data_IF_774652481082
#
_entry.id   IF_774652481082
#
_cell.length_a   1.000
_cell.length_b   1.000
_cell.length_c   1.000
_cell.angle_alpha   90.00
_cell.angle_beta   90.00
_cell.angle_gamma   90.00
#
_symmetry.space_group_name_H-M   'P 1'
#
loop_
_entity.id
_entity.type
_entity.pdbx_description
1 polymer ?
#
# COMPACT_ATOMS: atom_id res chain seq x y z
N UNK A 1 25.48 11.19 20.29
CA UNK A 1 23.83 11.09 20.16
C UNK A 1 22.92 10.34 19.06
N UNK A 2 22.32 9.63 19.39
CA UNK A 2 21.76 8.65 18.89
C UNK A 2 20.36 9.52 18.33
N UNK A 3 20.33 9.98 16.88
CA UNK A 3 19.62 10.88 16.18
C UNK A 3 18.38 9.63 16.08
N UNK A 4 17.47 9.63 17.20
CA UNK A 4 16.13 8.98 17.46
C UNK A 4 15.08 9.97 16.33
N UNK A 5 14.21 9.29 15.59
CA UNK A 5 13.57 10.23 14.92
C UNK A 5 12.38 10.70 15.41
N UNK A 6 12.32 12.05 15.29
CA UNK A 6 10.64 12.99 15.66
C UNK A 6 9.93 12.21 15.71
N UNK A 7 8.90 12.12 16.47
CA UNK A 7 7.52 11.90 16.31
C UNK A 7 7.16 12.15 14.76
N UNK A 8 7.00 13.36 14.72
CA UNK A 8 6.77 14.06 13.05
C UNK A 8 7.14 13.59 12.18
N UNK A 9 8.38 13.06 12.21
CA UNK A 9 9.46 12.24 11.17
C UNK A 9 8.74 10.72 11.54
N UNK A 10 8.62 10.08 12.12
CA UNK A 10 7.97 8.77 12.60
C UNK A 10 6.79 8.52 11.92
N UNK A 11 5.26 9.57 11.98
CA UNK A 11 4.56 9.47 11.50
C UNK A 11 4.50 10.22 10.30
N UNK A 12 5.27 10.67 9.35
CA UNK A 12 5.20 10.90 8.22
C UNK A 12 6.11 9.86 7.54
N UNK A 13 6.63 9.12 8.17
CA UNK A 13 7.60 7.78 7.71
C UNK A 13 6.65 6.92 7.86
N UNK A 14 5.90 6.59 8.90
CA UNK A 14 4.66 5.79 8.40
C UNK A 14 3.39 6.01 7.69
N UNK A 15 2.82 7.49 7.66
CA UNK A 15 2.13 7.69 6.27
C UNK A 15 2.66 7.56 4.63
N UNK A 16 4.03 7.66 4.76
CA UNK A 16 4.73 7.09 3.82
C UNK A 16 4.50 6.01 3.37
N UNK A 17 4.91 5.24 4.56
CA UNK A 17 5.07 3.24 4.14
C UNK A 17 3.50 3.29 3.62
N UNK A 18 2.58 3.68 4.25
CA UNK A 18 1.09 3.66 4.08
C UNK A 18 0.56 4.10 2.51
N UNK A 19 1.33 4.64 2.08
CA UNK A 19 1.22 5.68 0.77
C UNK A 19 1.75 5.15 0.03
N UNK A 20 1.56 3.61 -0.43
CA UNK A 20 2.27 3.20 -1.59
C UNK A 20 1.57 3.29 -2.99
N UNK A 21 2.37 2.66 -3.81
CA UNK A 21 1.93 3.53 -5.28
C UNK A 21 0.55 2.39 -5.19
N UNK A 22 -0.53 1.51 -4.41
CA UNK A 22 -1.22 1.32 -4.44
C UNK A 22 -2.78 2.49 -4.39
N UNK A 23 -2.45 4.20 -3.57
CA UNK A 23 -3.38 4.54 -3.66
C UNK A 23 -3.74 4.93 -5.10
N UNK A 24 -3.05 5.29 -5.76
CA UNK A 24 -3.12 5.65 -7.51
C UNK A 24 -4.45 4.56 -8.33
N UNK A 25 -4.12 3.41 -7.90
CA UNK A 25 -4.68 2.42 -8.62
C UNK A 25 -5.69 2.18 -8.16
N UNK A 26 -6.39 2.49 -6.84
CA UNK A 26 -7.42 2.45 -5.94
C UNK A 26 -8.54 2.71 -6.35
N UNK A 27 -8.77 3.41 -7.04
CA UNK A 27 -10.16 4.44 -7.66
C UNK A 27 -10.77 3.35 -8.62
N UNK A 28 -9.61 3.27 -9.59
CA UNK A 28 -10.33 2.21 -10.83
C UNK A 28 -10.33 0.44 -9.89
N UNK A 29 -9.60 0.53 -8.97
CA UNK A 29 -9.69 -1.20 -9.10
C UNK A 29 -10.69 -1.16 -8.09
N UNK A 30 -11.42 -0.37 -7.28
CA UNK A 30 -12.63 -0.11 -6.35
C UNK A 30 -13.78 -0.03 -7.72
N UNK A 31 -13.98 0.91 -8.20
CA UNK A 31 -14.88 0.76 -8.98
C UNK A 31 -15.38 -0.11 -9.90
N UNK A 32 -13.87 -1.42 -9.95
CA UNK A 32 -14.19 -2.38 -11.28
C UNK A 32 -15.08 -3.65 -10.85
N UNK A 33 -14.75 -3.47 -9.03
CA UNK A 33 -15.80 -4.81 -8.23
C UNK A 33 -16.34 -4.47 -7.12
N UNK A 34 -17.02 -3.12 -6.80
CA UNK A 34 -18.23 -2.79 -6.18
C UNK A 34 -18.79 -1.72 -6.51
N UNK A 35 -19.97 -1.48 -5.37
CA UNK A 35 -20.85 -0.29 -5.72
C UNK A 35 -20.56 0.66 -4.85
N UNK A 36 -20.76 2.16 -5.05
CA UNK A 36 -21.04 3.05 -3.82
C UNK A 36 -20.80 2.40 -2.59
N UNK A 37 -22.50 1.72 -2.34
CA UNK A 37 -22.44 0.97 -1.09
C UNK A 37 -21.52 0.30 -0.42
N UNK A 38 -21.76 -0.70 -1.55
CA UNK A 38 -20.52 -2.06 -0.89
C UNK A 38 -19.18 -1.15 -0.50
N UNK A 39 -18.75 -0.55 -0.99
CA UNK A 39 -17.25 0.32 -0.97
C UNK A 39 -17.49 1.15 0.34
N UNK A 40 -18.62 1.63 0.96
CA UNK A 40 -18.83 2.45 2.07
C UNK A 40 -18.92 1.42 3.18
N UNK A 41 -19.67 0.52 2.67
CA UNK A 41 -19.33 -0.68 3.85
C UNK A 41 -17.99 -1.23 3.94
N UNK A 42 -17.71 -1.47 2.91
CA UNK A 42 -15.84 -2.47 3.02
C UNK A 42 -14.88 -1.50 3.90
N UNK A 43 -14.95 0.06 3.61
CA UNK A 43 -14.13 0.58 4.12
C UNK A 43 -13.94 0.49 5.58
N UNK A 44 -15.61 1.19 6.09
CA UNK A 44 -16.15 1.26 7.31
C UNK A 44 -15.25 -0.53 8.09
N UNK A 45 -15.61 -1.15 7.65
CA UNK A 45 -15.62 -2.76 8.20
C UNK A 45 -13.61 -3.13 8.33
N UNK A 46 -12.70 -1.97 7.16
CA UNK A 46 -11.27 -2.22 7.23
C UNK A 46 -11.14 -1.68 8.06
N UNK A 47 -11.62 -0.40 8.49
CA UNK A 47 -11.02 0.77 8.59
C UNK A 47 -11.56 0.79 10.29
N UNK A 48 -12.32 -0.11 11.02
CA UNK A 48 -12.29 -0.51 12.15
C UNK A 48 -11.64 -1.50 12.64
N UNK A 49 -11.52 -2.50 11.59
CA UNK A 49 -10.92 -4.01 11.78
C UNK A 49 -9.02 -3.47 11.61
N UNK A 50 -8.41 -2.41 11.40
CA UNK A 50 -7.14 -1.73 11.29
C UNK A 50 -6.86 -1.21 12.51
N UNK A 51 -8.03 -0.04 13.02
CA UNK A 51 -7.75 0.36 13.83
C UNK A 51 -7.72 -0.41 15.16
N UNK A 52 -8.73 -1.62 15.23
CA UNK A 52 -8.57 -2.26 16.20
C UNK A 52 -7.20 -3.15 16.27
N UNK A 53 -6.72 -3.89 15.42
CA UNK A 53 -5.35 -4.56 15.01
C UNK A 53 -3.86 -3.01 15.75
N UNK A 54 -4.15 -1.66 15.37
CA UNK A 54 -3.42 -0.92 16.02
C UNK A 54 -3.29 -1.06 17.17
N UNK A 55 -4.63 -0.66 18.18
CA UNK A 55 -4.94 -0.44 18.66
C UNK A 55 -3.91 -1.77 19.97
N UNK A 56 -4.41 -3.20 19.21
CA UNK A 56 -3.66 -4.30 19.83
C UNK A 56 -2.10 -3.87 20.11
N UNK A 57 -1.51 -3.82 18.56
CA UNK A 57 -0.08 -3.62 18.35
C UNK A 57 -0.10 -2.17 19.87
N UNK A 58 -0.16 -1.54 19.79
CA UNK A 58 0.23 -0.35 20.39
C UNK A 58 0.29 -1.43 22.06
N UNK A 59 -0.72 -2.09 22.32
CA UNK A 59 -1.17 -2.48 24.10
C UNK A 59 0.38 -3.68 24.00
N UNK A 60 0.31 -3.92 23.17
CA UNK A 60 1.77 -5.21 23.28
C UNK A 60 3.10 -4.82 22.98
N UNK A 61 3.63 -3.46 22.08
CA UNK A 61 4.63 -2.68 22.73
C UNK A 61 4.40 -1.42 24.07
N UNK A 62 3.40 -1.73 24.97
CA UNK A 62 3.79 -1.19 26.18
C UNK A 62 3.42 -2.04 27.15
N UNK A 63 3.46 -3.18 27.09
CA UNK A 63 2.83 -4.45 28.04
C UNK A 63 5.07 -4.99 27.58
N UNK A 64 5.37 -5.04 26.59
CA UNK A 64 6.19 -6.29 26.26
C UNK A 64 7.34 -4.80 25.61
N UNK A 65 7.68 -3.35 26.07
CA UNK A 65 8.48 -2.67 25.95
C UNK A 65 10.19 -3.07 25.89
N UNK A 66 10.56 -4.65 26.43
CA UNK A 66 11.76 -4.94 25.87
C UNK A 66 12.05 -5.79 24.87
N UNK A 67 10.70 -5.63 23.70
CA UNK A 67 10.98 -6.59 22.62
C UNK A 67 10.79 -5.49 21.48
N UNK A 68 12.49 -5.28 21.20
CA UNK A 68 12.39 -4.26 19.94
C UNK A 68 12.78 -5.29 18.86
N UNK A 69 12.20 -6.04 18.24
CA UNK A 69 12.83 -6.79 17.21
C UNK A 69 11.27 -6.55 16.41
N UNK A 70 10.36 -5.75 16.52
CA UNK A 70 9.24 -5.62 15.68
C UNK A 70 8.32 -7.03 15.54
N UNK A 71 7.26 -7.38 15.46
CA UNK A 71 6.14 -8.11 14.78
C UNK A 71 6.49 -9.42 15.11
N UNK A 72 7.30 -10.04 14.59
CA UNK A 72 7.58 -11.50 14.61
C UNK A 72 8.21 -11.93 15.58
N UNK A 73 9.06 -10.56 16.87
CA UNK A 73 9.27 -11.23 18.14
C UNK A 73 8.64 -11.05 19.32
N UNK A 74 7.66 -10.51 18.75
CA UNK A 74 6.11 -10.63 19.67
C UNK A 74 5.84 -12.30 19.37
N UNK A 75 5.71 -12.43 18.17
CA UNK A 75 5.04 -14.19 17.84
C UNK A 75 5.91 -14.92 18.36
N UNK A 76 7.47 -15.03 18.16
CA UNK A 76 8.24 -15.88 19.00
C UNK A 76 8.01 -16.01 20.13
N UNK A 77 8.22 -14.46 20.69
CA UNK A 77 8.03 -14.80 22.62
C UNK A 77 6.74 -15.88 22.90
N UNK A 78 5.56 -15.37 22.26
CA UNK A 78 4.42 -15.63 22.92
C UNK A 78 4.17 -16.97 22.45
N UNK A 79 4.44 -17.77 21.30
CA UNK A 79 4.08 -18.95 20.54
C UNK A 79 5.19 -19.98 20.49
N UNK A 80 6.86 -19.27 20.63
CA UNK A 80 7.72 -20.23 20.30
C UNK A 80 8.29 -19.95 19.20
N UNK A 81 9.47 -20.76 18.64
CA UNK A 81 10.85 -20.22 17.59
C UNK A 81 9.94 -20.88 16.26
N UNK A 82 9.34 -21.72 16.25
CA UNK A 82 8.90 -22.27 14.97
C UNK A 82 7.55 -21.10 14.52
N UNK A 83 6.62 -20.57 15.52
CA UNK A 83 5.94 -19.83 15.26
C UNK A 83 6.60 -17.66 14.87
N UNK A 84 6.99 -17.59 15.50
CA UNK A 84 8.40 -16.81 14.89
C UNK A 84 8.76 -16.83 13.81
N UNK A 85 9.33 -18.01 13.72
CA UNK A 85 10.17 -18.03 12.32
C UNK A 85 9.05 -18.50 10.92
N UNK A 86 7.43 -18.58 11.17
CA UNK A 86 6.83 -19.16 10.03
C UNK A 86 6.09 -17.59 10.19
N UNK A 87 6.20 -16.43 10.92
CA UNK A 87 5.87 -15.36 10.71
C UNK A 87 7.21 -14.41 10.15
N UNK A 88 8.54 -14.13 10.74
CA UNK A 88 9.48 -13.38 9.81
C UNK A 88 9.63 -14.09 8.56
N UNK A 89 9.47 -15.95 8.24
CA UNK A 89 9.49 -16.34 7.02
C UNK A 89 8.11 -15.05 6.19
N UNK A 90 7.13 -15.60 6.34
CA UNK A 90 5.96 -14.64 5.88
C UNK A 90 6.21 -13.48 4.84
N UNK A 91 6.11 -12.56 6.15
CA UNK A 91 6.70 -11.09 6.24
C UNK A 91 7.93 -10.90 5.21
N UNK A 92 8.69 -11.60 4.92
CA UNK A 92 9.99 -11.62 3.93
C UNK A 92 9.22 -12.41 2.88
N UNK A 93 8.81 -12.91 2.57
CA UNK A 93 8.40 -13.52 1.31
C UNK A 93 7.47 -12.17 0.74
N UNK A 94 6.40 -11.82 1.75
CA UNK A 94 5.27 -10.67 1.42
C UNK A 94 5.92 -9.32 0.91
N UNK A 95 7.25 -8.85 1.48
CA UNK A 95 8.19 -7.87 1.13
C UNK A 95 8.50 -7.81 -0.04
N UNK A 96 9.32 -9.47 -0.46
CA UNK A 96 9.65 -9.90 -1.82
C UNK A 96 8.68 -9.78 -3.19
N UNK A 97 7.45 -10.44 -2.69
CA UNK A 97 6.53 -10.09 -4.03
C UNK A 97 6.03 -8.63 -4.02
N UNK A 98 6.03 -7.74 -2.76
CA UNK A 98 5.25 -6.42 -2.77
C UNK A 98 6.87 -6.01 -3.60
N UNK A 99 7.79 -5.72 -3.59
CA UNK A 99 8.75 -4.88 -4.46
C UNK A 99 8.40 -5.30 -5.60
N UNK A 100 8.08 -7.15 -6.22
CA UNK A 100 8.38 -6.74 -7.46
C UNK A 100 6.75 -6.82 -7.91
N UNK A 101 5.91 -6.66 -7.27
CA UNK A 101 4.57 -6.03 -7.69
C UNK A 101 4.65 -4.31 -7.64
N UNK A 102 5.37 -3.24 -7.05
CA UNK A 102 5.76 -2.11 -7.32
C UNK A 102 6.17 -2.26 -8.69
N UNK A 103 7.32 -2.43 -9.06
CA UNK A 103 7.73 -2.49 -10.28
C UNK A 103 7.52 -2.70 -11.45
N UNK A 104 6.40 -3.59 -11.32
CA UNK A 104 5.30 -3.50 -12.11
C UNK A 104 4.36 -3.02 -13.04
N UNK A 105 4.11 -2.38 -10.93
CA UNK A 105 3.22 -0.85 -11.12
C UNK A 105 3.58 0.17 -12.32
N UNK A 106 5.05 0.58 -12.19
CA UNK A 106 5.81 1.12 -12.15
C UNK A 106 6.14 1.30 -13.65
N UNK A 107 6.35 -0.17 -14.27
CA UNK A 107 6.71 -0.12 -15.78
C UNK A 107 4.88 0.23 -16.57
N UNK A 108 4.09 -0.60 -16.21
CA UNK A 108 2.79 -0.61 -16.49
C UNK A 108 2.39 1.20 -16.34
N UNK A 109 2.95 1.73 -15.84
CA UNK A 109 2.06 3.44 -15.41
C UNK A 109 2.75 4.07 -16.75
N UNK A 110 3.89 3.88 -17.35
CA UNK A 110 5.11 4.26 -18.33
C UNK A 110 4.72 3.55 -19.69
N UNK A 111 4.05 2.49 -19.85
CA UNK A 111 3.79 1.99 -20.77
C UNK A 111 2.62 2.82 -21.14
N UNK A 112 1.42 3.54 -20.22
CA UNK A 112 0.99 4.73 -20.65
C UNK A 112 1.35 6.01 -21.88
N UNK A 113 2.62 6.71 -21.43
CA UNK A 113 3.30 7.09 -22.49
C UNK A 113 4.16 6.20 -23.51
N UNK A 114 4.63 5.40 -23.31
CA UNK A 114 5.16 4.37 -24.84
C UNK A 114 4.47 3.64 -25.47
N UNK A 115 3.82 3.43 -24.90
CA UNK A 115 2.71 1.97 -25.42
C UNK A 115 1.73 2.76 -26.58
N UNK A 116 2.10 2.30 -27.79
CA UNK A 116 1.23 2.87 -28.87
C UNK A 116 0.21 1.76 -29.48
N UNK A 117 -0.87 2.04 -30.23
CA UNK A 117 -1.19 0.85 -30.74
C UNK A 117 -0.67 0.00 -31.36
N UNK A 118 0.77 0.33 -32.52
CA UNK A 118 1.49 -0.40 -33.16
C UNK A 118 2.61 -0.93 -32.17
N UNK A 119 2.82 -0.80 -31.30
CA UNK A 119 3.89 -0.97 -30.59
C UNK A 119 3.82 -0.94 -28.93
N UNK A 120 3.87 -1.94 -28.50
CA UNK A 120 3.71 -2.55 -27.02
C UNK A 120 4.92 -3.07 -26.18
N UNK A 121 5.60 -1.52 -25.79
CA UNK A 121 7.01 -1.77 -25.35
C UNK A 121 6.65 -2.57 -23.29
N UNK A 122 6.20 -1.67 -22.80
CA UNK A 122 5.91 -1.90 -21.65
C UNK A 122 4.76 -2.96 -20.83
N UNK A 123 3.68 -3.16 -21.88
CA UNK A 123 2.30 -3.53 -21.70
C UNK A 123 1.76 -2.94 -20.10
N UNK A 124 1.17 -4.16 -19.92
CA UNK A 124 0.85 -4.12 -18.32
C UNK A 124 2.14 -4.20 -17.04
N UNK A 125 3.28 -3.77 -17.52
CA UNK A 125 4.09 -4.12 -17.12
C UNK A 125 5.08 -5.42 -16.83
N UNK A 126 4.46 -6.57 -17.59
CA UNK A 126 4.53 -7.68 -17.72
C UNK A 126 5.87 -8.49 -19.03
N UNK A 127 5.68 -7.39 -19.71
CA UNK A 127 6.36 -7.86 -21.41
C UNK A 127 8.20 -7.85 -20.65
N UNK A 128 9.07 -8.70 -21.48
CA UNK A 128 10.28 -8.58 -21.55
C UNK A 128 11.29 -7.65 -21.10
N UNK A 129 10.93 -6.17 -21.78
CA UNK A 129 11.46 -5.35 -21.64
C UNK A 129 10.96 -4.75 -20.30
N UNK A 130 10.07 -4.70 -19.65
CA UNK A 130 9.62 -3.99 -18.28
C UNK A 130 10.40 -5.02 -17.49
N UNK A 131 10.49 -6.67 -17.60
CA UNK A 131 11.62 -7.41 -16.25
C UNK A 131 12.79 -6.48 -16.69
N UNK A 132 13.87 -6.69 -17.62
CA UNK A 132 14.59 -5.94 -17.84
C UNK A 132 15.20 -4.48 -17.04
N UNK A 133 13.84 -3.51 -17.63
CA UNK A 133 13.79 -2.82 -17.22
C UNK A 133 13.71 -2.41 -15.65
N UNK A 134 12.94 -3.04 -14.76
CA UNK A 134 12.37 -3.44 -13.78
C UNK A 134 13.78 -4.01 -12.75
N UNK A 135 14.61 -5.24 -13.59
CA UNK A 135 15.80 -5.59 -12.89
C UNK A 135 16.70 -4.49 -12.76
N UNK A 136 17.06 -3.69 -13.98
CA UNK A 136 17.42 -2.70 -13.76
C UNK A 136 17.66 -1.12 -12.57
N UNK A 137 16.30 -1.15 -12.31
CA UNK A 137 15.75 -0.31 -11.34
C UNK A 137 15.97 -0.50 -10.21
N UNK A 138 15.57 -2.00 -9.83
CA UNK A 138 15.69 -2.80 -8.49
C UNK A 138 17.01 -2.41 -7.78
N UNK A 139 18.21 -2.80 -9.04
CA UNK A 139 19.69 -2.42 -8.49
C UNK A 139 19.86 -1.43 -8.61
N UNK A 140 19.54 -0.31 -9.05
CA UNK A 140 19.90 1.34 -9.07
C UNK A 140 19.12 1.67 -7.57
N UNK A 141 18.08 1.23 -7.34
CA UNK A 141 17.45 1.40 -5.92
C UNK A 141 18.62 0.76 -4.78
N UNK A 142 18.64 -0.53 -4.80
CA UNK A 142 19.64 -0.96 -3.95
C UNK A 142 20.92 -1.03 -3.57
N UNK A 143 21.53 0.01 -4.79
CA UNK A 143 22.74 0.68 -4.79
C UNK A 143 22.57 2.23 -4.38
N UNK A 144 21.83 2.63 -4.22
CA UNK A 144 20.96 4.12 -3.53
C UNK A 144 20.98 3.80 -2.09
N UNK A 145 20.63 2.54 -1.53
CA UNK A 145 20.17 2.53 -0.18
C UNK A 145 21.59 2.02 0.42
N UNK A 146 22.62 1.25 -0.16
CA UNK A 146 23.70 0.79 0.31
C UNK A 146 24.96 2.26 0.83
N UNK A 147 24.26 3.34 -0.21
CA UNK A 147 25.24 4.57 -0.12
C UNK A 147 24.69 5.31 1.09
N UNK A 148 23.85 4.97 2.24
CA UNK A 148 23.51 5.22 3.70
C UNK A 148 22.03 5.78 3.83
N UNK A 149 21.61 6.06 4.63
CA UNK A 149 20.15 6.07 5.12
C UNK A 149 20.02 7.58 5.49
N UNK A 150 20.71 8.38 5.48
CA UNK A 150 20.43 10.06 5.64
C UNK A 150 20.06 10.39 3.87
N UNK A 151 20.36 10.06 2.81
CA UNK A 151 20.09 10.01 2.08
C UNK A 151 18.66 9.32 1.54
N UNK A 152 18.42 8.38 1.99
CA UNK A 152 16.98 7.93 1.60
C UNK A 152 16.06 8.68 2.59
N UNK A 153 16.22 8.86 3.82
CA UNK A 153 14.95 9.42 4.48
C UNK A 153 14.98 10.91 3.88
N UNK A 154 15.74 11.75 3.20
CA UNK A 154 15.53 12.61 2.34
C UNK A 154 14.51 12.76 1.07
N UNK A 155 15.03 11.70 0.25
CA UNK A 155 13.98 11.24 -0.66
C UNK A 155 12.77 10.21 -0.62
N UNK A 156 12.70 10.09 0.71
CA UNK A 156 11.59 9.72 0.94
C UNK A 156 10.74 10.95 0.97
N UNK A 157 10.78 12.17 1.83
CA UNK A 157 10.15 12.88 2.37
C UNK A 157 10.03 13.81 1.21
N UNK A 158 10.30 14.00 -0.32
CA UNK A 158 10.48 14.54 -1.42
C UNK A 158 9.56 13.50 -1.85
N UNK A 159 9.76 12.38 -2.39
CA UNK A 159 8.67 11.05 -2.80
C UNK A 159 7.32 11.49 -1.88
N UNK A 160 6.95 11.33 -0.94
CA UNK A 160 5.81 11.63 -0.42
C UNK A 160 5.22 13.16 -0.72
N UNK A 161 5.86 14.34 -0.39
CA UNK A 161 5.15 15.34 -0.94
C UNK A 161 4.94 15.24 -2.64
N UNK A 162 5.73 14.77 -3.17
CA UNK A 162 4.99 14.77 -4.17
C UNK A 162 4.09 13.35 -4.84
N UNK A 163 3.78 12.93 -3.84
CA UNK A 163 2.52 11.82 -4.16
C UNK A 163 1.48 12.34 -3.78
N UNK A 164 1.47 13.30 -2.33
CA UNK A 164 0.77 14.16 -2.26
C UNK A 164 0.00 15.41 -3.11
N UNK A 165 0.70 15.96 -4.12
CA UNK A 165 0.62 16.48 -4.88
C UNK A 165 -0.74 15.99 -5.87
N UNK A 166 -0.53 15.10 -6.45
CA UNK A 166 -1.29 14.22 -7.29
C UNK A 166 -2.50 13.87 -7.18
N UNK A 167 -2.47 13.27 -6.41
CA UNK A 167 -3.44 12.61 -4.98
C UNK A 167 -4.93 14.17 -4.74
N UNK A 168 -4.28 15.09 -3.76
CA UNK A 168 -5.00 16.24 -3.54
C UNK A 168 -5.43 16.97 -4.74
N UNK A 169 -4.72 16.94 -5.88
CA UNK A 169 -5.21 17.40 -7.10
C UNK A 169 -6.38 16.46 -7.94
N UNK A 170 -6.51 15.10 -7.38
CA UNK A 170 -7.06 13.97 -8.28
C UNK A 170 -8.97 14.45 -7.37
N UNK A 171 -8.78 14.51 -5.35
CA UNK A 171 -9.78 15.44 -4.89
C UNK A 171 -10.31 16.63 -4.96
N UNK A 172 -9.52 17.38 -5.42
CA UNK A 172 -9.96 18.68 -6.09
C UNK A 172 -10.93 18.73 -6.94
N UNK A 173 -9.96 17.87 -8.57
CA UNK A 173 -11.06 17.17 -9.75
C UNK A 173 -12.46 16.87 -9.54
N UNK A 174 -12.00 15.73 -8.70
CA UNK A 174 -13.47 14.78 -8.46
C UNK A 174 -14.25 15.74 -7.54
N UNK A 175 -14.20 16.21 -6.46
CA UNK A 175 -15.36 17.50 -6.33
C UNK A 175 -15.89 18.39 -7.03
N UNK A 176 -15.00 18.94 -8.01
CA UNK A 176 -15.48 19.97 -9.23
C UNK A 176 -16.03 19.48 -10.54
N UNK A 177 -16.13 18.11 -10.55
CA UNK A 177 -16.38 17.67 -11.57
C UNK A 177 -17.68 16.36 -11.25
N UNK A 178 -18.62 16.42 -9.43
CA UNK A 178 -18.69 15.53 -8.56
C UNK A 178 -20.12 15.80 -9.22
N UNK A 179 -21.12 15.04 -9.78
CA UNK A 179 -22.50 14.45 -10.40
C UNK A 179 -23.14 13.70 -9.30
N UNK A 180 -24.24 13.96 -9.06
CA UNK A 180 -24.84 13.20 -7.55
C UNK A 180 -25.79 12.41 -8.31
N UNK A 181 -26.27 13.17 -9.86
CA UNK A 181 -26.86 11.73 -10.69
C UNK A 181 -26.68 10.45 -11.01
N UNK A 182 -25.11 11.08 -11.77
CA UNK A 182 -23.98 9.93 -11.43
C UNK A 182 -23.97 9.09 -10.78
N UNK A 183 -23.77 9.53 -9.58
CA UNK A 183 -23.20 8.67 -8.50
C UNK A 183 -23.97 7.81 -7.91
N UNK A 184 -25.53 8.14 -8.06
CA UNK A 184 -27.12 7.71 -7.59
C UNK A 184 -27.02 6.49 -8.56
N UNK A 185 -26.81 6.16 -9.94
CA UNK A 185 -27.04 5.62 -10.49
C UNK A 185 -27.46 4.19 -10.64
N UNK A 186 -26.47 3.70 -10.07
CA UNK A 186 -26.46 2.44 -9.48
C UNK A 186 -25.41 2.16 -8.12
N UNK A 187 -26.34 2.70 -7.36
CA UNK A 187 -26.15 2.72 -5.92
C UNK A 187 -25.34 1.90 -5.07
N UNK A 188 -26.45 0.78 -5.62
CA UNK A 188 -26.43 -0.56 -4.77
C UNK A 188 -25.59 -1.62 -5.77
N UNK A 189 -25.38 -1.64 -7.25
CA UNK A 189 -24.28 -2.66 -7.83
C UNK A 189 -25.18 -3.39 -8.68
N UNK A 190 -26.47 -2.70 -9.18
CA UNK A 190 -26.97 -3.81 -9.91
C UNK A 190 -26.51 -4.29 -11.13
N UNK A 191 -25.81 -3.26 -11.82
CA UNK A 191 -25.24 -3.68 -12.84
C UNK A 191 -24.10 -4.44 -12.92
N UNK A 192 -23.58 -4.61 -11.64
CA UNK A 192 -22.33 -5.83 -11.80
C UNK A 192 -22.66 -7.61 -11.31
N UNK A 193 -23.93 -7.70 -11.54
CA UNK A 193 -24.63 -8.78 -10.93
C UNK A 193 -24.05 -9.71 -9.76
N UNK A 194 -23.73 -8.96 -9.20
CA UNK A 194 -23.36 -10.01 -8.01
C UNK A 194 -23.72 -9.38 -6.46
N UNK A 195 -23.80 -10.50 -5.68
CA UNK A 195 -24.19 -9.80 -4.06
C UNK A 195 -23.59 -8.61 -3.29
N UNK A 196 -24.02 -7.96 -2.79
CA UNK A 196 -23.43 -6.70 -1.84
C UNK A 196 -22.18 -7.24 -1.09
N UNK A 197 -22.42 -8.20 -0.37
CA UNK A 197 -21.51 -9.05 0.58
C UNK A 197 -20.24 -10.07 -0.33
N UNK A 198 -20.86 -9.98 -1.38
CA UNK A 198 -19.23 -10.45 -2.29
C UNK A 198 -18.66 -9.04 -3.01
N UNK A 199 -19.04 -7.74 -3.08
CA UNK A 199 -18.64 -6.80 -3.68
C UNK A 199 -17.99 -6.53 -2.52
N UNK A 200 -18.21 -6.09 -0.73
CA UNK A 200 -17.56 -5.80 0.18
C UNK A 200 -16.46 -6.88 0.65
N UNK A 201 -16.65 -8.09 0.33
CA UNK A 201 -15.19 -8.95 0.33
C UNK A 201 -14.51 -8.44 -0.46
N UNK A 202 -14.91 -8.24 -1.91
CA UNK A 202 -13.67 -7.68 -2.51
C UNK A 202 -12.95 -6.79 -2.17
N UNK A 203 -13.93 -6.00 -1.61
CA UNK A 203 -13.40 -4.19 -1.40
C UNK A 203 -12.16 -4.89 -0.42
N UNK A 204 -12.66 -5.57 0.67
CA UNK A 204 -11.93 -5.63 1.95
C UNK A 204 -10.33 -5.95 1.42
N UNK A 205 -10.65 -7.15 0.55
CA UNK A 205 -9.14 -7.57 -0.20
C UNK A 205 -8.02 -6.47 -0.76
N UNK A 206 -8.99 -5.48 -1.47
CA UNK A 206 -8.25 -4.50 -2.37
C UNK A 206 -7.57 -3.50 -0.52
N UNK A 207 -8.24 -3.21 0.32
CA UNK A 207 -7.79 -2.18 1.35
C UNK A 207 -6.89 -2.98 2.39
N UNK A 208 -6.88 -4.31 2.76
CA UNK A 208 -6.20 -5.03 3.41
C UNK A 208 -4.61 -4.58 2.80
N UNK A 209 -4.97 -4.61 1.30
CA UNK A 209 -3.19 -4.28 0.54
C UNK A 209 -2.78 -2.98 0.84
N UNK A 210 -3.81 -2.01 0.98
CA UNK A 210 -3.55 -0.39 1.10
C UNK A 210 -2.98 -0.25 2.50
N UNK A 211 -3.62 -0.91 3.73
CA UNK A 211 -3.09 -0.41 4.87
C UNK A 211 -1.89 -1.43 5.48
N UNK A 212 -1.24 -2.55 4.58
CA UNK A 212 0.18 -3.27 4.78
C UNK A 212 1.11 -2.00 4.87
N UNK A 213 1.78 -2.05 6.32
CA UNK A 213 3.08 -1.29 6.39
C UNK A 213 2.64 -0.22 7.71
N UNK A 214 1.20 -0.69 8.26
CA UNK A 214 0.60 -0.14 9.61
C UNK A 214 1.33 -0.61 10.52
N UNK A 215 2.31 -1.73 10.51
CA UNK A 215 2.29 -2.53 11.79
C UNK A 215 4.54 -2.16 11.81
N UNK A 216 4.76 -1.15 10.87
CA UNK A 216 6.25 -0.40 10.74
C UNK A 216 6.19 0.65 12.06
N UNK A 217 5.09 0.90 12.38
CA UNK A 217 4.72 1.42 13.45
C UNK A 217 5.13 1.36 14.94
N UNK A 218 5.10 0.32 14.58
CA UNK A 218 5.52 -0.62 16.19
C UNK A 218 7.17 -0.87 16.23
N UNK A 219 8.11 -0.24 15.32
CA UNK A 219 9.34 -0.49 15.51
C UNK A 219 9.93 0.58 15.47
#
# INVERSE_FOLDING_TARGET
MEKKLGLSALTALVLSSMLGAGVFSLPQNMAAVASPAALLIGWAITGVGILLLAFAMLILTRIRSELDGGIFTYAREGFGELIGFCSAWGYWLCAVIANVSYLVIVFSALSFFTDTPALRLFGDGNTWQAIVGASVLLWIVHFLILRGVQTAASINLVATLAKLLPLGAFIVLAIMMFKLDTFTLDFTGVELGIPVWEQVKNTMLITLWVFIGVEGAVV
#
